data_IF_241076803748
#
_entry.id   IF_241076803748
#
_cell.length_a   1.000
_cell.length_b   1.000
_cell.length_c   1.000
_cell.angle_alpha   90.00
_cell.angle_beta   90.00
_cell.angle_gamma   90.00
#
_symmetry.space_group_name_H-M   'P 1'
#
loop_
_entity.id
_entity.type
_entity.pdbx_description
1 polymer ?
#
# COMPACT_ATOMS: atom_id res chain seq x y z
N UNK A 1 46.99 7.10 42.75
CA UNK A 1 46.27 6.40 42.71
C UNK A 1 45.03 6.24 42.07
N UNK A 2 44.23 6.27 41.02
CA UNK A 2 43.41 6.71 40.42
C UNK A 2 42.53 5.39 40.73
N UNK A 3 41.42 5.61 41.00
CA UNK A 3 40.33 4.95 41.46
C UNK A 3 39.33 4.73 39.58
N UNK A 4 39.29 3.34 39.79
CA UNK A 4 38.34 2.83 38.79
C UNK A 4 36.99 3.05 38.46
N UNK A 5 36.84 3.84 37.31
CA UNK A 5 35.42 4.55 36.96
C UNK A 5 34.33 3.46 36.60
N UNK A 6 34.31 2.38 37.03
CA UNK A 6 33.40 1.64 36.45
C UNK A 6 31.84 1.96 37.63
N UNK A 7 31.12 2.45 37.52
CA UNK A 7 30.27 3.40 37.46
C UNK A 7 29.61 2.39 36.31
N UNK A 8 28.83 1.20 36.54
CA UNK A 8 27.92 1.18 35.70
C UNK A 8 26.54 1.86 35.50
N UNK A 9 26.38 2.91 35.14
CA UNK A 9 25.56 3.72 34.70
C UNK A 9 24.03 2.97 34.80
N UNK A 10 23.20 2.49 35.52
CA UNK A 10 22.34 1.79 35.55
C UNK A 10 20.92 2.44 34.63
N UNK A 11 20.94 2.72 33.85
CA UNK A 11 19.93 3.68 32.95
C UNK A 11 18.61 3.42 33.91
N UNK A 12 18.07 4.04 34.74
CA UNK A 12 16.59 3.86 34.83
C UNK A 12 15.67 4.24 33.90
N UNK A 13 15.26 3.75 32.98
CA UNK A 13 13.97 4.04 32.06
C UNK A 13 13.34 4.01 32.60
N UNK A 14 12.10 5.26 32.42
CA UNK A 14 11.13 5.29 32.92
C UNK A 14 9.89 3.93 32.97
N UNK A 15 9.37 3.96 33.67
CA UNK A 15 7.85 2.72 33.96
C UNK A 15 6.78 3.60 33.18
N UNK A 16 6.20 3.07 32.90
CA UNK A 16 6.15 1.25 31.98
C UNK A 16 6.82 0.62 31.47
N UNK A 17 7.76 -0.01 31.76
CA UNK A 17 8.62 -0.98 30.51
C UNK A 17 7.08 -2.39 29.70
N UNK A 18 6.59 -1.27 28.62
CA UNK A 18 5.88 -2.20 28.20
C UNK A 18 6.74 -2.83 26.72
N UNK A 19 6.69 -4.44 26.82
CA UNK A 19 7.59 -5.04 26.39
C UNK A 19 6.67 -5.33 24.86
N UNK A 20 6.75 -5.56 24.18
CA UNK A 20 5.92 -6.40 22.85
C UNK A 20 6.76 -7.17 22.51
N UNK A 21 6.54 -9.00 22.44
CA UNK A 21 7.35 -9.64 21.73
C UNK A 21 7.49 -9.63 19.91
N UNK A 22 6.90 -8.47 19.28
CA UNK A 22 6.46 -7.85 18.35
C UNK A 22 7.80 -6.90 18.21
N UNK A 23 8.50 -7.51 17.81
CA UNK A 23 10.33 -6.95 16.59
C UNK A 23 8.94 -5.96 14.95
N UNK A 24 10.04 -4.67 15.27
CA UNK A 24 9.77 -4.21 13.54
C UNK A 24 9.75 -4.79 12.47
N UNK A 25 11.16 -5.16 12.72
CA UNK A 25 11.23 -6.61 11.17
C UNK A 25 9.87 -7.93 11.47
N UNK A 26 9.41 -8.21 12.56
CA UNK A 26 8.68 -9.05 12.25
C UNK A 26 7.50 -8.63 11.58
N UNK A 27 6.68 -7.50 12.21
CA UNK A 27 5.56 -7.00 11.88
C UNK A 27 5.86 -6.87 10.34
N UNK A 28 7.01 -6.05 9.50
CA UNK A 28 7.47 -5.93 8.05
C UNK A 28 7.28 -7.18 7.55
N UNK A 29 7.93 -7.87 8.44
CA UNK A 29 7.99 -9.10 7.61
C UNK A 29 6.92 -10.16 7.24
N UNK A 30 5.32 -10.40 8.70
CA UNK A 30 4.48 -10.43 8.36
C UNK A 30 3.16 -9.68 6.93
N UNK A 31 3.31 -8.41 6.43
CA UNK A 31 2.76 -7.79 5.70
C UNK A 31 3.75 -8.03 4.46
N UNK A 32 5.13 -7.71 4.48
CA UNK A 32 5.29 -8.53 3.05
C UNK A 32 4.44 -10.14 2.59
N UNK A 33 4.39 -11.26 3.78
CA UNK A 33 3.86 -12.25 3.50
C UNK A 33 2.24 -11.91 2.86
N UNK A 34 1.74 -11.08 3.30
CA UNK A 34 0.32 -10.98 2.78
C UNK A 34 -0.11 -10.32 1.64
N UNK A 35 1.21 -9.53 0.98
CA UNK A 35 1.61 -9.00 -0.18
C UNK A 35 1.59 -9.67 -1.21
N UNK A 36 2.42 -11.18 -0.52
CA UNK A 36 2.93 -12.33 -1.80
C UNK A 36 1.92 -12.65 -2.42
N UNK A 37 0.28 -12.91 -2.09
CA UNK A 37 -0.38 -13.20 -2.94
C UNK A 37 -1.01 -12.86 -3.79
N UNK A 38 -0.65 -11.22 -3.82
CA UNK A 38 -0.94 -10.01 -4.41
C UNK A 38 -0.13 -10.01 -5.62
N UNK A 39 1.07 -10.01 -5.45
CA UNK A 39 2.29 -10.04 -6.15
C UNK A 39 2.32 -11.06 -7.17
N UNK A 40 2.07 -12.25 -6.72
CA UNK A 40 2.11 -13.98 -7.58
C UNK A 40 1.16 -13.10 -8.70
N UNK A 41 -0.15 -13.22 -7.81
CA UNK A 41 -1.78 -13.29 -8.78
C UNK A 41 -1.03 -11.76 -10.15
N UNK A 42 -0.33 -10.67 -9.76
CA UNK A 42 -0.73 -9.56 -10.62
C UNK A 42 0.39 -10.07 -11.68
N UNK A 43 1.53 -10.92 -11.55
CA UNK A 43 2.74 -11.55 -12.43
C UNK A 43 2.15 -12.34 -12.81
N UNK A 44 1.05 -12.87 -12.68
CA UNK A 44 0.13 -14.09 -13.31
C UNK A 44 -0.65 -13.33 -14.16
N UNK A 45 -0.96 -12.04 -14.29
CA UNK A 45 -2.44 -11.79 -15.29
C UNK A 45 -1.68 -10.86 -16.40
N UNK A 46 -0.45 -10.28 -15.73
CA UNK A 46 -0.04 -8.96 -16.33
C UNK A 46 1.64 -9.64 -16.98
N UNK A 47 1.73 -11.06 -16.72
CA UNK A 47 3.19 -10.61 -16.94
C UNK A 47 4.47 -10.27 -16.61
N UNK A 48 6.07 -10.29 -17.51
CA UNK A 48 7.42 -10.22 -17.20
C UNK A 48 7.14 -8.54 -16.40
N UNK A 49 6.37 -8.02 -17.48
CA UNK A 49 6.18 -6.08 -17.28
C UNK A 49 5.84 -5.91 -15.71
N UNK A 50 4.83 -6.79 -15.02
CA UNK A 50 4.45 -6.40 -13.92
C UNK A 50 5.28 -7.13 -12.48
N UNK A 51 6.29 -8.11 -13.35
CA UNK A 51 7.40 -8.64 -12.31
C UNK A 51 8.53 -7.71 -12.26
N UNK A 52 8.91 -7.11 -13.61
CA UNK A 52 9.54 -5.84 -13.98
C UNK A 52 9.41 -5.18 -12.67
N UNK A 53 8.11 -4.31 -13.07
CA UNK A 53 7.77 -3.28 -11.79
C UNK A 53 7.63 -3.04 -10.73
N UNK A 54 7.52 -4.69 -9.96
CA UNK A 54 7.39 -4.96 -8.57
C UNK A 54 9.12 -5.12 -8.24
N UNK A 55 10.10 -5.64 -8.74
CA UNK A 55 11.30 -5.94 -8.60
C UNK A 55 12.30 -4.53 -9.08
N UNK A 56 11.95 -3.37 -9.61
CA UNK A 56 12.31 -2.05 -9.38
C UNK A 56 12.05 -1.51 -8.46
N UNK A 57 10.76 -1.27 -8.42
CA UNK A 57 10.36 -0.92 -7.40
C UNK A 57 10.48 -1.03 -5.89
N UNK A 58 10.83 -2.24 -5.60
CA UNK A 58 10.86 -2.79 -4.39
C UNK A 58 12.95 -2.83 -4.07
N UNK A 59 13.99 -3.18 -5.50
CA UNK A 59 15.18 -2.99 -5.26
C UNK A 59 15.74 -1.33 -5.28
N UNK A 60 14.88 -0.65 -6.20
CA UNK A 60 15.21 0.96 -6.20
C UNK A 60 14.44 1.61 -4.83
N UNK A 61 14.19 1.23 -4.02
CA UNK A 61 13.50 1.06 -2.97
C UNK A 61 14.30 1.22 -1.71
N UNK A 62 14.88 0.34 -2.05
CA UNK A 62 15.96 -0.44 -0.57
C UNK A 62 17.22 0.21 -0.71
N UNK A 63 17.69 0.42 -2.09
CA UNK A 63 18.94 1.78 -2.40
C UNK A 63 18.79 3.00 -2.09
N UNK A 64 17.57 3.66 -2.47
CA UNK A 64 17.19 4.54 -1.99
C UNK A 64 17.70 4.71 -0.65
N UNK A 65 17.01 4.02 0.61
CA UNK A 65 16.97 4.51 1.90
C UNK A 65 18.50 4.51 1.92
N UNK A 66 19.50 3.21 1.43
CA UNK A 66 20.62 3.03 1.89
C UNK A 66 21.92 4.27 1.21
N UNK A 67 20.86 4.70 0.41
CA UNK A 67 22.19 5.74 -0.14
C UNK A 67 21.90 6.62 0.65
N UNK A 68 20.57 6.94 1.16
CA UNK A 68 19.96 8.70 1.29
C UNK A 68 20.86 8.60 3.18
N UNK A 69 20.61 7.48 3.78
CA UNK A 69 21.28 7.07 4.85
C UNK A 69 22.92 6.96 5.16
N UNK A 70 23.04 6.68 3.85
CA UNK A 70 25.05 6.65 4.07
C UNK A 70 25.68 7.70 3.76
N UNK A 71 24.82 8.96 3.16
CA UNK A 71 25.13 10.03 2.68
C UNK A 71 24.91 11.01 3.63
N UNK A 72 24.08 10.96 4.88
CA UNK A 72 23.36 11.76 5.55
C UNK A 72 23.75 11.18 7.12
N UNK A 73 24.89 9.76 6.63
CA UNK A 73 25.48 9.35 8.37
C UNK A 73 24.91 9.20 9.19
N UNK A 74 23.54 8.66 8.86
CA UNK A 74 22.60 7.85 9.49
C UNK A 74 22.64 6.77 9.92
N UNK A 75 22.29 5.83 10.86
CA UNK A 75 22.81 4.54 11.27
C UNK A 75 21.49 4.29 10.31
N UNK A 76 22.27 2.66 9.59
CA UNK A 76 21.87 1.89 8.88
C UNK A 76 20.53 0.88 9.68
N UNK A 77 19.15 1.19 9.01
CA UNK A 77 17.86 0.52 9.52
C UNK A 77 17.42 -0.65 8.42
N UNK A 78 18.74 -0.86 7.38
CA UNK A 78 17.95 -1.82 5.94
C UNK A 78 17.02 -2.71 6.28
N UNK A 79 17.72 -3.75 7.55
CA UNK A 79 17.45 -5.01 8.91
C UNK A 79 15.95 -5.03 9.10
N UNK A 80 14.99 -3.72 8.94
CA UNK A 80 13.78 -3.49 9.15
C UNK A 80 12.74 -4.12 7.93
N UNK A 81 13.06 -4.26 6.66
CA UNK A 81 12.58 -4.37 5.44
C UNK A 81 11.28 -3.24 5.22
N UNK A 82 11.63 -2.26 6.19
CA UNK A 82 10.44 -1.32 5.59
C UNK A 82 9.89 -0.34 4.40
N UNK A 83 11.32 -0.26 3.86
CA UNK A 83 11.89 0.42 2.45
C UNK A 83 11.38 -1.01 1.53
N UNK A 84 11.49 -1.98 1.42
CA UNK A 84 10.80 -3.17 0.68
C UNK A 84 9.07 -3.34 0.87
N UNK A 85 8.56 -2.86 2.12
CA UNK A 85 7.36 -3.31 2.31
C UNK A 85 6.69 -1.78 1.24
N UNK A 86 7.25 -0.55 1.73
CA UNK A 86 7.16 0.50 0.61
C UNK A 86 6.92 0.38 -0.63
N UNK A 87 8.27 -0.21 -1.26
CA UNK A 87 8.08 -0.16 -2.80
C UNK A 87 7.33 -1.32 -3.13
N UNK A 88 7.31 -2.53 -2.30
CA UNK A 88 5.92 -3.54 -2.97
C UNK A 88 5.02 -2.90 -3.02
N UNK A 89 4.35 -2.03 -1.81
CA UNK A 89 3.39 -1.52 -1.78
C UNK A 89 3.24 -0.13 -2.97
N UNK A 90 4.57 0.44 -3.30
CA UNK A 90 3.87 0.93 -4.32
C UNK A 90 3.73 0.67 -5.82
N UNK A 91 5.00 -0.48 -6.08
CA UNK A 91 4.42 -1.58 -7.51
C UNK A 91 3.16 -2.14 -7.62
N UNK A 92 2.37 -2.39 -6.40
CA UNK A 92 1.33 -2.71 -6.35
C UNK A 92 0.36 -1.83 -6.71
N UNK A 93 0.37 -0.54 -6.98
CA UNK A 93 -0.53 0.62 -7.11
C UNK A 93 -0.02 1.01 -8.73
N UNK A 94 0.58 0.79 -9.00
CA UNK A 94 0.90 1.07 -10.53
C UNK A 94 0.55 -0.03 -11.55
N UNK A 95 0.12 0.70 -12.95
CA UNK A 95 0.15 0.21 -13.52
C UNK A 95 1.42 -0.50 -14.42
N UNK A 96 1.01 -2.16 -14.71
CA UNK A 96 2.05 -3.14 -15.46
C UNK A 96 3.00 -2.50 -16.56
N UNK A 97 2.63 -1.69 -17.65
CA UNK A 97 3.03 -0.95 -18.70
C UNK A 97 3.82 0.00 -18.45
N UNK A 98 4.27 0.34 -17.48
CA UNK A 98 5.11 1.59 -17.37
C UNK A 98 6.48 1.59 -17.51
N UNK A 99 6.53 3.05 -18.15
CA UNK A 99 8.54 2.13 -18.25
C UNK A 99 9.19 2.50 -17.03
N UNK A 100 10.10 1.35 -17.21
CA UNK A 100 10.80 1.33 -16.10
C UNK A 100 11.30 2.71 -15.01
N UNK A 101 11.83 4.09 -15.90
CA UNK A 101 12.44 4.40 -15.21
C UNK A 101 11.51 5.12 -14.11
N UNK A 102 10.12 5.63 -14.64
CA UNK A 102 8.93 5.64 -13.89
C UNK A 102 8.87 5.37 -12.27
N UNK A 103 9.19 3.99 -12.44
CA UNK A 103 8.75 3.00 -11.54
C UNK A 103 10.30 3.50 -10.03
N UNK A 104 11.43 3.83 -10.68
CA UNK A 104 12.31 4.21 -10.35
C UNK A 104 12.37 5.66 -9.55
N UNK A 105 11.80 6.54 -10.31
CA UNK A 105 11.43 7.68 -10.03
C UNK A 105 10.82 7.91 -8.95
N UNK A 106 9.41 7.29 -8.96
CA UNK A 106 8.30 6.76 -7.89
C UNK A 106 8.59 6.30 -6.56
N UNK A 107 10.06 5.60 -6.72
CA UNK A 107 10.64 5.20 -5.52
C UNK A 107 11.72 5.96 -4.63
N UNK A 108 12.66 6.90 -5.75
CA UNK A 108 12.79 7.78 -4.76
C UNK A 108 11.89 8.94 -4.67
N UNK A 109 10.82 9.38 -4.52
CA UNK A 109 10.05 10.33 -3.79
C UNK A 109 9.52 9.46 -2.75
N UNK A 110 9.14 8.20 -2.70
CA UNK A 110 8.37 7.92 -1.87
C UNK A 110 9.83 8.05 -0.89
N UNK A 111 10.86 6.85 -0.84
CA UNK A 111 11.76 6.89 0.63
C UNK A 111 11.93 7.99 0.34
N UNK A 112 12.81 9.11 0.04
CA UNK A 112 13.69 10.09 -0.24
C UNK A 112 12.97 11.04 0.47
N UNK A 113 11.70 11.41 -0.06
CA UNK A 113 10.87 12.57 -0.10
C UNK A 113 9.91 12.44 0.90
N UNK A 114 9.29 10.93 1.07
CA UNK A 114 8.07 11.33 1.76
C UNK A 114 7.99 10.20 3.11
N UNK A 115 9.76 9.30 3.32
CA UNK A 115 10.04 8.57 4.07
C UNK A 115 11.57 9.58 5.02
N UNK A 116 12.55 9.41 4.10
CA UNK A 116 13.84 9.69 4.96
C UNK A 116 13.92 11.38 5.53
N UNK A 117 13.23 12.24 4.59
CA UNK A 117 13.11 13.49 5.08
C UNK A 117 12.88 14.08 6.42
N UNK A 118 11.52 13.12 6.60
CA UNK A 118 10.78 13.52 7.81
C UNK A 118 11.54 12.50 8.91
N UNK A 119 12.72 11.28 8.91
CA UNK A 119 13.27 11.02 10.03
C UNK A 119 13.27 9.33 9.77
N UNK A 120 12.79 8.91 8.77
CA UNK A 120 12.82 7.41 8.31
C UNK A 120 11.20 6.69 8.77
N UNK A 121 11.18 5.17 9.44
CA UNK A 121 9.96 4.81 9.78
C UNK A 121 9.27 5.06 10.82
N UNK A 122 8.36 5.57 11.00
CA UNK A 122 7.27 6.02 12.07
C UNK A 122 7.13 7.78 12.38
N UNK A 123 7.98 8.02 11.54
CA UNK A 123 8.35 9.82 11.82
C UNK A 123 7.49 10.57 10.19
N UNK A 124 6.99 9.56 9.06
CA UNK A 124 6.68 10.00 7.99
C UNK A 124 5.47 10.32 8.32
N UNK A 125 4.62 11.88 7.56
CA UNK A 125 3.76 12.69 7.22
C UNK A 125 2.32 11.75 6.96
N UNK A 126 3.16 11.28 5.59
CA UNK A 126 1.93 10.52 4.51
C UNK A 126 2.54 9.18 4.52
N UNK A 127 1.66 8.13 4.06
CA UNK A 127 2.15 6.96 3.76
C UNK A 127 3.10 7.15 2.60
N UNK A 128 4.16 6.28 2.13
CA UNK A 128 5.27 6.78 1.22
C UNK A 128 5.00 6.33 -0.19
N UNK A 129 4.38 5.21 -0.20
CA UNK A 129 3.87 4.50 -1.30
C UNK A 129 2.29 5.41 -2.55
N UNK A 130 1.81 6.02 -1.08
CA UNK A 130 0.55 7.09 -1.67
C UNK A 130 1.57 8.16 -2.58
N UNK A 131 2.56 8.92 -1.36
CA UNK A 131 3.25 9.82 -2.22
C UNK A 131 4.18 9.71 -3.62
N UNK A 132 4.41 8.10 -3.46
CA UNK A 132 5.16 7.94 -5.05
C UNK A 132 4.31 8.13 -5.74
N UNK A 133 3.23 7.20 -5.93
CA UNK A 133 1.92 7.25 -6.61
C UNK A 133 0.95 8.38 -7.06
N UNK A 134 1.26 9.31 -6.38
CA UNK A 134 0.69 10.60 -6.22
C UNK A 134 1.52 11.34 -7.35
N UNK A 135 2.79 11.53 -6.96
CA UNK A 135 3.89 12.24 -7.84
C UNK A 135 3.68 11.65 -9.41
N UNK A 136 3.79 10.44 -9.45
CA UNK A 136 3.39 9.88 -11.09
C UNK A 136 2.10 10.60 -11.94
N UNK A 137 1.11 10.28 -11.01
CA UNK A 137 -0.08 10.90 -11.50
C UNK A 137 -0.54 12.14 -11.83
N UNK A 138 0.53 12.71 -10.75
CA UNK A 138 0.50 14.42 -11.16
C UNK A 138 1.72 14.96 -12.37
N UNK A 139 2.36 14.37 -12.21
CA UNK A 139 3.71 14.49 -13.20
C UNK A 139 3.61 13.85 -14.35
N UNK A 140 3.00 12.91 -14.96
CA UNK A 140 2.89 11.73 -15.87
C UNK A 140 1.37 11.04 -15.88
N UNK A 141 0.22 12.09 -16.45
CA UNK A 141 -1.07 11.53 -16.34
C UNK A 141 -1.51 10.62 -17.17
N UNK A 142 -0.94 10.72 -18.34
CA UNK A 142 -1.30 10.29 -19.88
C UNK A 142 -1.02 8.65 -19.41
N UNK A 143 0.52 8.61 -19.14
CA UNK A 143 1.08 7.22 -18.77
C UNK A 143 0.44 6.21 -17.37
N UNK A 144 0.09 7.00 -16.74
CA UNK A 144 -0.53 6.58 -15.37
C UNK A 144 -2.38 5.98 -15.63
N UNK A 145 -2.75 6.62 -16.70
CA UNK A 145 -4.06 6.25 -17.17
C UNK A 145 -4.26 4.96 -18.41
N UNK A 146 -2.78 4.71 -18.74
CA UNK A 146 -3.31 3.48 -19.52
C UNK A 146 -2.74 2.05 -18.95
N UNK A 147 -4.17 1.53 -19.21
CA UNK A 147 -4.07 0.25 -18.47
C UNK A 147 -4.26 -1.11 -19.42
N UNK A 148 -3.86 -2.00 -18.94
CA UNK A 148 -3.25 -2.74 -19.92
C UNK A 148 -4.59 -4.27 -19.89
N UNK A 149 -5.16 -5.18 -20.64
CA UNK A 149 -5.83 -6.39 -20.02
C UNK A 149 -5.45 -7.09 -19.87
N UNK A 150 -5.54 -8.29 -18.79
CA UNK A 150 -4.90 -9.38 -18.33
C UNK A 150 -4.49 -10.65 -19.37
N UNK A 151 -3.63 -10.94 -19.26
CA UNK A 151 -2.97 -11.66 -20.54
C UNK A 151 -4.19 -13.02 -20.73
N UNK A 152 -5.36 -13.44 -20.00
CA UNK A 152 -6.06 -13.97 -20.18
C UNK A 152 -7.01 -14.03 -21.49
N UNK A 153 -7.30 -12.03 -21.59
CA UNK A 153 -7.82 -11.52 -22.79
C UNK A 153 -7.32 -11.35 -24.03
N UNK A 154 -7.83 -12.09 -24.90
CA UNK A 154 -7.40 -12.80 -26.20
C UNK A 154 -7.71 -11.24 -27.10
N UNK A 155 -7.83 -10.59 -27.35
CA UNK A 155 -7.58 -9.43 -28.26
C UNK A 155 -7.56 -8.53 -27.21
N UNK A 156 -7.20 -8.03 -26.66
CA UNK A 156 -7.31 -6.83 -25.98
C UNK A 156 -5.88 -6.21 -25.29
N UNK A 157 -4.93 -4.99 -26.39
CA UNK A 157 -3.91 -4.38 -26.07
C UNK A 157 -3.64 -3.37 -25.11
N UNK A 158 -5.22 -3.04 -24.82
CA UNK A 158 -5.88 -1.89 -23.90
C UNK A 158 -7.03 -2.04 -23.24
N UNK A 159 -7.18 -2.40 -22.45
CA UNK A 159 -8.41 -2.20 -21.66
C UNK A 159 -8.88 -1.03 -21.05
N UNK A 160 -9.63 -0.80 -20.55
CA UNK A 160 -10.54 0.26 -19.65
C UNK A 160 -10.67 -0.46 -18.30
N UNK A 161 -10.51 0.30 -17.22
CA UNK A 161 -10.88 -0.62 -15.69
C UNK A 161 -11.93 -0.05 -15.49
N UNK A 162 -12.72 -1.10 -14.62
CA UNK A 162 -14.30 -0.94 -14.44
C UNK A 162 -14.79 -0.17 -14.04
N UNK A 163 -14.06 0.71 -13.18
CA UNK A 163 -14.63 2.09 -13.24
C UNK A 163 -15.15 2.76 -14.51
N UNK A 164 -13.95 3.34 -15.51
CA UNK A 164 -13.81 3.34 -16.44
C UNK A 164 -15.10 3.24 -18.08
N UNK A 165 -14.90 1.22 -17.55
CA UNK A 165 -16.33 1.29 -18.46
C UNK A 165 -17.62 1.03 -17.87
N UNK A 166 -17.98 1.43 -16.41
CA UNK A 166 -18.87 1.51 -15.72
C UNK A 166 -19.62 0.35 -15.47
N UNK A 167 -20.30 0.33 -14.30
CA UNK A 167 -21.17 -1.03 -13.59
C UNK A 167 -21.98 -1.66 -14.46
N UNK A 168 -22.86 -1.31 -15.47
CA UNK A 168 -23.52 -2.35 -16.58
C UNK A 168 -22.30 -3.05 -17.45
N UNK A 169 -21.60 -2.96 -17.83
CA UNK A 169 -20.55 -3.78 -18.53
C UNK A 169 -19.59 -4.24 -17.41
N UNK A 170 -19.14 -4.08 -16.41
CA UNK A 170 -18.20 -4.51 -15.51
C UNK A 170 -18.73 -5.77 -14.91
N UNK A 171 -18.56 -7.35 -15.17
CA UNK A 171 -18.46 -8.31 -14.69
C UNK A 171 -18.37 -8.47 -12.88
N UNK A 172 -19.45 -8.49 -12.23
CA UNK A 172 -18.54 -8.93 -10.82
C UNK A 172 -18.12 -10.08 -9.83
N UNK A 173 -18.07 -11.24 -11.11
CA UNK A 173 -17.43 -12.36 -10.93
C UNK A 173 -15.74 -12.17 -11.51
N UNK A 174 -15.55 -11.44 -12.20
CA UNK A 174 -14.03 -10.92 -12.88
C UNK A 174 -13.77 -9.83 -11.88
N UNK A 175 -14.27 -8.99 -11.33
CA UNK A 175 -13.63 -8.19 -10.46
C UNK A 175 -13.72 -8.78 -8.71
N UNK A 176 -13.84 -9.94 -8.83
CA UNK A 176 -13.91 -10.46 -7.52
C UNK A 176 -12.36 -11.34 -7.57
N UNK A 177 -12.09 -12.28 -8.59
CA UNK A 177 -11.54 -12.91 -8.90
C UNK A 177 -10.27 -12.10 -9.42
N UNK A 178 -10.18 -10.81 -9.75
CA UNK A 178 -9.31 -10.42 -10.17
C UNK A 178 -8.95 -10.20 -11.58
N UNK A 179 -9.90 -10.94 -13.08
CA UNK A 179 -9.25 -10.96 -14.28
C UNK A 179 -9.96 -9.50 -15.07
N UNK A 180 -9.79 -8.66 -14.30
CA UNK A 180 -10.14 -6.97 -15.45
C UNK A 180 -8.94 -6.11 -15.33
N UNK A 181 -8.64 -5.19 -16.15
CA UNK A 181 -7.92 -4.35 -16.24
C UNK A 181 -7.92 -3.37 -14.85
N UNK A 182 -6.24 -2.98 -14.29
CA UNK A 182 -6.37 -2.44 -13.59
C UNK A 182 -5.07 -2.36 -12.80
N UNK A 183 -4.28 -1.21 -11.89
CA UNK A 183 -3.16 -1.44 -10.82
C UNK A 183 -2.89 -3.21 -10.53
N UNK A 184 -1.52 -3.63 -10.59
CA UNK A 184 -1.29 -4.86 -10.73
C UNK A 184 -1.46 -5.80 -9.05
N UNK A 185 -1.89 -4.69 -8.03
CA UNK A 185 -2.15 -5.18 -6.97
C UNK A 185 -3.68 -5.23 -6.67
N UNK A 186 -4.12 -3.91 -7.53
CA UNK A 186 -5.68 -3.76 -6.84
C UNK A 186 -7.00 -4.78 -7.51
N UNK A 187 -6.68 -5.54 -8.43
CA UNK A 187 -7.36 -6.52 -9.42
C UNK A 187 -8.68 -7.69 -8.66
N UNK A 188 -7.99 -8.30 -7.71
CA UNK A 188 -8.65 -9.28 -6.86
C UNK A 188 -9.24 -8.89 -5.54
N UNK A 189 -9.99 -8.55 -5.54
CA UNK A 189 -11.16 -8.49 -4.53
C UNK A 189 -10.78 -9.37 -3.30
N UNK A 190 -10.67 -10.66 -4.02
CA UNK A 190 -10.75 -11.92 -2.70
C UNK A 190 -9.41 -11.63 -1.94
N UNK A 191 -8.18 -11.80 -2.75
CA UNK A 191 -6.79 -11.65 -2.47
C UNK A 191 -6.58 -10.89 -1.28
N UNK A 192 -7.47 -9.64 -1.43
CA UNK A 192 -7.36 -7.90 -0.40
C UNK A 192 -7.92 -8.90 0.63
N UNK A 193 -9.04 -9.15 0.73
CA UNK A 193 -9.80 -9.90 1.76
C UNK A 193 -9.14 -10.89 2.64
N UNK A 194 -8.48 -12.01 2.04
CA UNK A 194 -7.83 -12.60 2.49
C UNK A 194 -6.44 -12.06 3.04
N UNK A 195 -6.32 -11.63 2.62
CA UNK A 195 -4.75 -10.55 3.11
C UNK A 195 -5.40 -9.93 4.36
N UNK A 196 -6.98 -8.97 4.61
CA UNK A 196 -7.02 -8.63 5.52
C UNK A 196 -7.51 -9.44 6.48
N UNK A 197 -8.11 -10.35 6.35
CA UNK A 197 -8.53 -11.08 7.70
C UNK A 197 -7.13 -12.26 8.21
N UNK A 198 -5.71 -12.70 7.67
CA UNK A 198 -5.06 -12.57 7.77
C UNK A 198 -4.17 -11.58 8.63
N UNK A 199 -4.07 -10.44 8.38
CA UNK A 199 -3.46 -9.38 9.18
C UNK A 199 -4.61 -8.93 10.20
N UNK A 200 -5.50 -8.82 10.48
CA UNK A 200 -6.26 -8.65 11.60
C UNK A 200 -5.82 -10.07 12.78
N UNK A 201 -6.11 -11.65 12.12
CA UNK A 201 -6.04 -12.53 12.86
C UNK A 201 -4.44 -12.60 13.73
N UNK A 202 -3.34 -12.33 12.99
CA UNK A 202 -1.95 -11.52 13.21
C UNK A 202 -1.93 -10.65 14.41
N UNK A 203 -2.84 -9.73 14.53
CA UNK A 203 -2.53 -8.40 15.34
C UNK A 203 -2.15 -7.64 15.12
N UNK A 204 -1.75 -7.10 13.47
CA UNK A 204 -0.60 -6.43 13.22
C UNK A 204 -1.64 -4.95 12.68
N UNK A 205 -3.02 -5.36 12.29
CA UNK A 205 -3.30 -3.92 11.63
C UNK A 205 -5.05 -4.61 12.65
N UNK A 206 -5.16 -2.70 13.08
CA UNK A 206 -6.57 -2.64 13.61
C UNK A 206 -8.06 -2.36 12.38
N UNK A 207 -8.97 -4.02 12.49
CA UNK A 207 -9.88 -4.01 12.04
C UNK A 207 -11.00 -2.31 11.50
N UNK A 208 -10.82 -1.55 12.37
CA UNK A 208 -11.62 -0.24 12.72
C UNK A 208 -11.55 0.68 11.93
N UNK A 209 -10.24 0.90 11.10
CA UNK A 209 -9.71 1.88 10.14
C UNK A 209 -10.02 1.46 8.80
N UNK A 210 -9.78 0.18 8.12
CA UNK A 210 -10.40 -0.55 6.73
C UNK A 210 -12.18 -0.62 6.82
N UNK A 211 -12.47 -1.05 7.84
CA UNK A 211 -13.78 -1.14 8.21
C UNK A 211 -14.41 0.27 7.86
N UNK A 212 -14.18 1.43 8.51
CA UNK A 212 -15.03 2.38 8.27
C UNK A 212 -14.74 3.02 7.03
N UNK A 213 -13.61 3.15 6.31
CA UNK A 213 -13.31 3.80 5.40
C UNK A 213 -14.00 3.20 4.38
N UNK A 214 -14.25 1.73 4.37
CA UNK A 214 -15.21 0.62 3.14
C UNK A 214 -16.02 1.04 3.10
N UNK A 215 -16.63 1.23 4.38
CA UNK A 215 -18.36 1.35 5.12
C UNK A 215 -18.77 2.92 4.40
N UNK A 216 -17.49 4.06 4.78
CA UNK A 216 -18.14 5.25 4.32
C UNK A 216 -18.39 5.50 2.90
N UNK A 217 -17.51 5.02 2.28
CA UNK A 217 -17.05 5.14 0.94
C UNK A 217 -18.17 4.47 0.09
N UNK A 218 -18.92 2.70 0.50
CA UNK A 218 -19.74 2.47 -0.31
C UNK A 218 -21.19 2.92 0.27
N UNK A 219 -21.34 4.25 1.55
CA UNK A 219 -22.53 4.70 1.40
C UNK A 219 -22.31 5.43 0.86
N UNK A 220 -21.57 6.54 0.81
CA UNK A 220 -21.39 7.38 -0.32
C UNK A 220 -21.74 7.31 -1.54
N UNK A 221 -20.86 6.40 -2.10
CA UNK A 221 -21.43 5.79 -3.69
C UNK A 221 -22.71 5.21 -3.82
N UNK A 222 -23.44 4.57 -2.66
CA UNK A 222 -24.49 3.98 -2.82
C UNK A 222 -25.73 5.23 -2.72
N UNK A 223 -25.94 6.34 -2.00
CA UNK A 223 -26.10 7.22 -1.98
C UNK A 223 -26.09 8.34 -3.36
N UNK A 224 -25.30 8.94 -3.85
CA UNK A 224 -24.86 9.85 -4.45
C UNK A 224 -24.29 9.18 -6.06
N UNK A 225 -24.25 7.70 -6.62
CA UNK A 225 -23.37 7.67 -7.79
C UNK A 225 -24.50 6.90 -8.74
N UNK A 226 -25.78 6.60 -8.07
CA UNK A 226 -27.03 6.17 -8.64
C UNK A 226 -27.70 6.88 -10.05
N UNK A 227 -27.35 6.23 -11.07
CA UNK A 227 -27.83 7.66 -12.60
C UNK A 227 -29.81 8.00 -12.50
N UNK A 228 -30.52 7.34 -11.29
CA UNK A 228 -32.23 7.37 -11.14
C UNK A 228 -32.42 8.24 -10.06
N UNK A 229 -31.65 8.94 -9.17
CA UNK A 229 -31.36 9.93 -8.11
C UNK A 229 -30.77 9.26 -6.77
N UNK A 230 -30.89 9.83 -5.96
CA UNK A 230 -30.25 9.34 -4.00
C UNK A 230 -30.74 7.48 -3.77
N UNK A 231 -29.64 7.14 -3.62
CA UNK A 231 -29.88 5.64 -2.93
C UNK A 231 -29.93 4.76 -4.42
N UNK A 232 -29.92 5.03 -5.33
CA UNK A 232 -29.99 3.96 -6.48
C UNK A 232 -28.08 3.43 -7.41
N UNK A 233 -27.41 4.02 -6.62
CA UNK A 233 -26.12 3.37 -6.40
C UNK A 233 -25.72 2.11 -6.14
N UNK A 234 -24.32 1.48 -6.67
CA UNK A 234 -24.24 -0.07 -6.73
C UNK A 234 -23.41 0.48 -5.50
N UNK A 235 -23.22 -0.51 -4.05
CA UNK A 235 -22.59 -0.39 -3.35
C UNK A 235 -21.56 -1.58 -3.33
N UNK A 236 -21.58 -2.73 -4.09
CA UNK A 236 -20.89 -4.03 -4.49
C UNK A 236 -20.08 -3.65 -5.40
N UNK A 237 -20.52 -2.66 -6.37
CA UNK A 237 -19.51 -2.17 -7.71
C UNK A 237 -18.71 -1.05 -7.17
N UNK A 238 -18.80 -0.27 -5.99
CA UNK A 238 -18.29 0.87 -5.34
C UNK A 238 -17.17 0.00 -4.41
N UNK A 239 -17.39 -1.43 -3.73
CA UNK A 239 -16.94 -2.26 -2.92
C UNK A 239 -15.56 -2.40 -3.58
N UNK A 240 -15.29 -3.30 -5.17
CA UNK A 240 -15.28 -4.37 -6.14
C UNK A 240 -13.95 -3.48 -7.02
N UNK A 241 -14.22 -1.92 -6.93
CA UNK A 241 -14.16 -1.38 -8.37
C UNK A 241 -12.64 -0.29 -7.63
N UNK A 242 -11.62 -0.56 -8.60
CA UNK A 242 -10.79 0.59 -7.77
C UNK A 242 -9.75 0.15 -6.72
N UNK A 243 -9.19 0.61 -6.44
CA UNK A 243 -7.67 0.60 -5.72
C UNK A 243 -8.48 0.93 -3.83
N UNK A 244 -10.05 0.84 -3.73
CA UNK A 244 -10.59 1.41 -1.92
C UNK A 244 -10.02 0.07 -1.30
N UNK A 245 -10.29 -1.17 -1.58
CA UNK A 245 -10.01 -2.10 -0.47
C UNK A 245 -8.18 -2.46 -0.21
N UNK A 246 -7.65 -1.97 -1.30
CA UNK A 246 -6.07 -2.18 -1.19
C UNK A 246 -5.67 -1.05 -0.33
N UNK A 247 -6.12 0.52 -0.51
CA UNK A 247 -6.01 1.06 0.08
C UNK A 247 -6.30 1.25 1.23
N UNK A 248 -7.84 0.87 1.98
CA UNK A 248 -8.10 0.65 3.42
C UNK A 248 -7.11 -0.43 4.31
N UNK A 249 -7.38 -1.71 3.22
CA UNK A 249 -6.16 -2.68 4.55
C UNK A 249 -4.92 -2.49 4.69
N UNK A 250 -4.19 -2.07 3.13
CA UNK A 250 -2.38 -1.58 3.84
C UNK A 250 -2.35 0.12 3.88
N UNK A 251 -2.42 0.64 3.32
CA UNK A 251 -2.27 2.13 3.27
C UNK A 251 -2.99 2.84 4.00
N UNK A 252 -4.25 2.92 4.54
CA UNK A 252 -4.71 3.80 5.50
C UNK A 252 -4.57 3.01 7.09
N UNK A 253 -4.38 1.59 6.88
CA UNK A 253 -3.40 1.48 8.73
C UNK A 253 -2.17 1.44 8.20
N UNK A 254 -1.12 2.07 7.75
CA UNK A 254 0.18 2.70 7.97
C UNK A 254 -0.01 3.37 10.02
N UNK A 255 0.91 2.49 10.44
CA UNK A 255 1.06 2.74 12.04
C UNK A 255 1.96 4.35 12.46
N UNK A 256 2.46 5.13 11.24
CA UNK A 256 3.21 6.44 10.79
C UNK A 256 1.78 7.18 11.32
N UNK A 257 0.88 7.16 9.87
CA UNK A 257 -0.23 8.16 9.87
C UNK A 257 -1.35 7.57 10.38
N UNK A 258 -1.61 6.46 10.95
CA UNK A 258 -2.93 6.05 11.53
C UNK A 258 -3.27 6.80 13.07
N UNK A 259 -4.32 7.41 13.62
CA UNK A 259 -4.55 7.65 15.07
C UNK A 259 -4.15 5.89 15.81
N UNK A 260 -3.55 6.35 17.03
CA UNK A 260 -3.33 5.61 18.70
C UNK A 260 -5.00 5.36 18.52
N UNK A 261 -5.66 5.74 18.94
CA UNK A 261 -7.13 6.00 19.37
C UNK A 261 -8.21 5.14 18.50
N UNK A 262 -8.62 3.97 19.28
CA UNK A 262 -9.74 3.42 18.75
C UNK A 262 -10.85 4.29 18.73
N UNK A 263 -11.55 5.27 18.66
CA UNK A 263 -12.64 6.20 18.28
C UNK A 263 -11.70 7.17 17.10
N UNK A 264 -10.47 7.57 17.04
CA UNK A 264 -9.75 8.49 16.15
C UNK A 264 -9.70 7.32 15.00
N UNK A 265 -9.18 6.16 15.15
CA UNK A 265 -9.58 5.14 14.17
C UNK A 265 -10.37 5.11 13.21
N UNK A 266 -11.86 5.24 13.80
CA UNK A 266 -13.01 5.68 13.11
C UNK A 266 -13.42 6.42 12.22
N UNK A 267 -12.98 8.02 13.17
CA UNK A 267 -12.95 9.07 12.74
C UNK A 267 -12.04 9.51 11.54
N UNK A 268 -10.64 9.02 11.30
CA UNK A 268 -9.46 8.74 10.52
C UNK A 268 -10.48 7.67 9.15
N UNK A 269 -10.92 6.97 9.51
CA UNK A 269 -11.72 5.93 9.02
C UNK A 269 -12.71 6.52 7.71
N UNK A 270 -13.43 7.34 8.49
CA UNK A 270 -14.71 8.62 7.79
C UNK A 270 -14.16 9.44 7.12
N UNK A 271 -13.22 10.13 7.65
CA UNK A 271 -12.79 11.43 6.82
C UNK A 271 -11.64 11.25 6.16
#
# INVERSE_FOLDING_TARGET
>A
MSAPSDVNEIYLSSSPHITNDNSTQKIMITVIISLLPLCVLGVILFGLNALLTLLVTGVSSVVFEFLFRKLTKQPMRSSDCSALVSGLMLGLVLPPDLPLWLPVLASLVSIVVAKEFFGGLGANVFNPALVGRAFLFVSFPKLMGTWRAPAFAVDAVSSATPLAIGRNLASYTDMFFGTTGGCIGETSTLLILIAFVFLVCTKIIDWRTPVAMVATTVLYGWFFTGSYGLGSGDALFELMSGGLLFGAVFMATDYATSPVTKKGRLIFGFG
#
